data_IF_931135039984
#
_entry.id   IF_931135039984
#
_cell.length_a   1.000
_cell.length_b   1.000
_cell.length_c   1.000
_cell.angle_alpha   90.00
_cell.angle_beta   90.00
_cell.angle_gamma   90.00
#
_symmetry.space_group_name_H-M   'P 1'
#
loop_
_entity.id
_entity.type
_entity.pdbx_description
1 polymer ?
#
# COMPACT_ATOMS: atom_id res chain seq x y z
N UNK A 1 3.95 -45.84 16.32
CA UNK A 1 4.31 -47.18 15.31
C UNK A 1 2.77 -47.40 14.51
N UNK A 2 2.49 -46.70 13.50
CA UNK A 2 1.57 -47.00 12.50
C UNK A 2 2.05 -48.15 11.93
N UNK A 3 0.63 -49.02 11.96
CA UNK A 3 0.75 -50.37 11.85
C UNK A 3 0.20 -50.82 10.25
N UNK A 4 0.26 -49.93 9.52
CA UNK A 4 -0.25 -49.80 8.14
C UNK A 4 0.46 -48.93 7.15
N UNK A 5 0.74 -49.55 6.06
CA UNK A 5 1.26 -47.86 5.04
C UNK A 5 0.99 -46.87 4.89
N UNK A 6 1.26 -46.23 5.34
CA UNK A 6 0.26 -44.55 4.51
C UNK A 6 0.05 -44.14 3.19
N UNK A 7 -1.26 -44.10 2.99
CA UNK A 7 -1.90 -44.17 1.69
C UNK A 7 -2.76 -43.29 1.71
N UNK A 8 -2.49 -42.56 0.25
CA UNK A 8 -3.45 -41.44 0.15
C UNK A 8 -3.77 -41.35 -1.61
N UNK A 9 -5.06 -40.95 -1.98
CA UNK A 9 -5.27 -40.58 -3.48
C UNK A 9 -4.69 -38.99 -3.90
N UNK A 10 -5.31 -39.00 -5.12
CA UNK A 10 -4.64 -37.60 -5.64
C UNK A 10 -6.14 -36.90 -6.06
N UNK A 11 -6.26 -36.03 -5.00
CA UNK A 11 -7.76 -35.19 -4.92
C UNK A 11 -7.71 -34.15 -6.33
N UNK A 12 -8.71 -33.92 -6.53
CA UNK A 12 -9.07 -32.75 -7.97
C UNK A 12 -10.50 -32.64 -7.46
N UNK A 13 -11.04 -30.77 -7.22
CA UNK A 13 -12.14 -30.02 -7.12
C UNK A 13 -12.54 -29.93 -8.73
N UNK A 14 -13.96 -30.00 -9.06
CA UNK A 14 -14.54 -29.90 -10.40
C UNK A 14 -13.77 -28.77 -10.84
N UNK A 15 -12.76 -27.81 -10.85
CA UNK A 15 -11.86 -27.44 -11.95
C UNK A 15 -10.48 -27.91 -11.60
N UNK A 16 -10.22 -28.58 -11.35
CA UNK A 16 -8.86 -29.54 -11.35
C UNK A 16 -8.05 -29.41 -10.42
N UNK A 17 -8.05 -28.39 -8.99
CA UNK A 17 -7.22 -28.10 -8.67
C UNK A 17 -7.36 -29.31 -7.95
N UNK A 18 -6.11 -29.19 -7.37
CA UNK A 18 -5.19 -30.32 -6.43
C UNK A 18 -5.83 -30.26 -4.69
N UNK A 19 -6.02 -31.35 -4.46
CA UNK A 19 -6.94 -31.39 -3.04
C UNK A 19 -6.30 -32.26 -2.39
N UNK A 20 -6.09 -31.87 -0.76
CA UNK A 20 -5.50 -33.06 0.14
C UNK A 20 -5.97 -32.95 1.21
N UNK A 21 -5.65 -34.14 1.99
CA UNK A 21 -6.32 -34.61 3.03
C UNK A 21 -6.02 -33.94 3.99
N UNK A 22 -7.12 -33.78 5.51
CA UNK A 22 -6.70 -33.19 6.22
C UNK A 22 -7.36 -34.14 7.53
N UNK A 23 -7.81 -35.36 7.25
CA UNK A 23 -8.12 -36.39 8.21
C UNK A 23 -7.50 -37.48 7.81
N UNK A 24 -6.35 -37.91 8.41
CA UNK A 24 -5.70 -39.19 8.38
C UNK A 24 -6.55 -40.39 8.55
N UNK A 25 -6.66 -41.53 7.79
CA UNK A 25 -7.38 -42.52 8.14
C UNK A 25 -8.97 -42.62 7.47
N UNK A 26 -9.76 -41.23 7.63
CA UNK A 26 -11.02 -41.31 7.04
C UNK A 26 -10.98 -41.84 5.16
N UNK A 27 -12.34 -42.04 4.52
CA UNK A 27 -12.24 -42.42 2.74
C UNK A 27 -12.16 -40.94 2.60
N UNK A 28 -11.26 -40.53 1.42
CA UNK A 28 -11.66 -39.79 0.09
C UNK A 28 -12.71 -39.34 -0.57
N UNK A 29 -13.00 -37.92 -0.18
CA UNK A 29 -14.17 -37.69 -1.60
C UNK A 29 -14.28 -38.71 -2.83
N UNK A 30 -16.01 -38.79 -2.75
CA UNK A 30 -15.66 -39.01 -4.51
C UNK A 30 -16.87 -38.92 -5.22
N UNK A 31 -17.07 -37.35 -5.82
CA UNK A 31 -18.43 -36.80 -6.60
C UNK A 31 -19.33 -36.33 -5.32
N UNK A 32 -18.91 -36.24 -3.73
CA UNK A 32 -19.71 -35.62 -3.26
C UNK A 32 -19.42 -34.11 -3.11
N UNK A 33 -20.52 -33.30 -3.06
CA UNK A 33 -20.04 -31.69 -2.47
C UNK A 33 -19.82 -31.87 -0.95
N UNK A 34 -18.12 -30.83 -0.77
CA UNK A 34 -18.12 -30.93 0.52
C UNK A 34 -18.47 -29.67 0.71
N UNK A 35 -18.99 -28.95 1.92
CA UNK A 35 -19.35 -27.19 2.09
C UNK A 35 -17.94 -27.14 2.80
N UNK A 36 -17.68 -25.64 2.37
CA UNK A 36 -16.90 -24.83 3.02
C UNK A 36 -16.49 -24.64 4.69
N UNK A 37 -15.98 -24.66 4.88
CA UNK A 37 -15.57 -24.44 6.86
C UNK A 37 -14.85 -23.64 6.90
N UNK A 38 -14.44 -22.77 6.16
CA UNK A 38 -13.47 -21.47 6.42
C UNK A 38 -12.02 -21.82 5.94
N UNK A 39 -10.92 -21.86 6.50
CA UNK A 39 -9.10 -21.76 6.34
C UNK A 39 -8.72 -22.81 7.51
N UNK A 40 -7.76 -23.51 6.76
CA UNK A 40 -6.78 -24.42 7.83
C UNK A 40 -5.89 -23.30 8.58
N UNK A 41 -5.00 -23.73 9.36
CA UNK A 41 -4.08 -22.84 9.95
C UNK A 41 -2.92 -22.66 8.99
N UNK A 42 -2.39 -21.50 9.11
CA UNK A 42 -1.25 -20.74 8.34
C UNK A 42 0.01 -21.58 8.49
N UNK A 43 0.53 -23.04 9.52
CA UNK A 43 1.17 -23.83 9.25
C UNK A 43 1.25 -25.25 8.00
N UNK A 44 -0.11 -25.38 8.05
CA UNK A 44 -1.09 -26.00 6.61
C UNK A 44 -0.53 -25.14 5.57
N UNK A 45 -0.99 -24.34 5.45
CA UNK A 45 -0.95 -23.06 4.61
C UNK A 45 0.33 -23.33 4.02
N UNK A 46 1.46 -22.90 4.80
CA UNK A 46 2.81 -23.11 4.31
C UNK A 46 3.37 -24.14 3.62
N UNK A 47 3.00 -24.92 4.76
CA UNK A 47 3.20 -26.63 3.59
C UNK A 47 2.51 -26.94 2.48
N UNK A 48 1.47 -26.11 2.02
CA UNK A 48 1.12 -25.97 0.95
C UNK A 48 1.66 -25.36 -0.01
N UNK A 49 1.92 -23.93 0.22
CA UNK A 49 3.03 -23.03 -0.22
C UNK A 49 4.53 -23.38 -1.00
N UNK A 50 5.40 -24.63 0.10
CA UNK A 50 6.40 -25.06 0.13
C UNK A 50 5.96 -26.72 -0.96
N UNK A 51 5.29 -27.35 -1.20
CA UNK A 51 4.90 -28.75 -1.47
C UNK A 51 4.16 -28.58 -2.81
N UNK A 52 3.53 -29.22 -3.25
CA UNK A 52 2.86 -29.71 -4.65
C UNK A 52 2.17 -29.17 -4.87
N UNK A 53 1.28 -28.11 -5.99
CA UNK A 53 1.72 -28.13 -7.41
C UNK A 53 2.76 -27.13 -7.11
N UNK A 54 2.66 -25.67 -5.85
CA UNK A 54 3.25 -25.05 -5.98
C UNK A 54 4.71 -24.80 -6.28
N UNK A 55 5.23 -25.78 -5.82
CA UNK A 55 6.54 -26.43 -6.45
C UNK A 55 7.08 -27.94 -7.19
N UNK A 56 7.68 -27.65 -8.45
CA UNK A 56 7.40 -29.09 -9.07
C UNK A 56 8.38 -29.85 -8.54
N UNK A 57 7.88 -31.26 -9.28
CA UNK A 57 8.86 -32.37 -8.92
C UNK A 57 10.12 -32.51 -8.98
N UNK A 58 10.85 -31.25 -10.00
CA UNK A 58 12.31 -31.07 -9.61
C UNK A 58 12.86 -30.29 -8.69
N UNK A 59 11.95 -28.77 -8.38
CA UNK A 59 11.72 -28.35 -7.42
C UNK A 59 12.23 -28.94 -6.14
N UNK A 60 11.27 -30.04 -5.37
CA UNK A 60 11.10 -30.69 -4.59
C UNK A 60 12.34 -31.96 -4.81
N UNK A 61 13.30 -31.97 -5.46
CA UNK A 61 14.21 -33.16 -5.59
C UNK A 61 13.73 -34.69 -5.72
N UNK A 62 12.52 -34.60 -6.63
CA UNK A 62 11.79 -35.95 -6.63
C UNK A 62 11.87 -36.29 -7.80
N UNK A 63 11.48 -37.38 -8.43
CA UNK A 63 11.22 -38.29 -9.85
C UNK A 63 10.05 -37.85 -10.68
N UNK A 64 9.05 -37.77 -10.02
CA UNK A 64 7.52 -37.66 -10.76
C UNK A 64 6.42 -36.58 -9.85
N UNK A 65 5.39 -36.05 -10.35
CA UNK A 65 4.48 -35.76 -9.70
C UNK A 65 3.68 -36.66 -8.70
N UNK A 66 3.76 -37.86 -8.26
CA UNK A 66 3.37 -38.81 -7.44
C UNK A 66 3.99 -38.46 -6.26
N UNK A 67 5.52 -39.03 -6.58
CA UNK A 67 6.39 -38.85 -5.37
C UNK A 67 6.23 -37.18 -4.30
N UNK A 68 5.89 -35.97 -5.56
CA UNK A 68 5.90 -34.68 -5.01
C UNK A 68 4.45 -34.43 -4.15
N UNK A 69 2.99 -35.03 -4.67
CA UNK A 69 2.23 -35.07 -4.11
C UNK A 69 2.20 -35.97 -3.21
N UNK A 70 2.98 -37.15 -3.11
CA UNK A 70 2.97 -37.74 -1.82
C UNK A 70 3.22 -37.21 -0.37
N UNK A 71 4.52 -36.47 -1.07
CA UNK A 71 5.56 -35.94 0.38
C UNK A 71 4.63 -34.50 0.83
N UNK A 72 3.98 -33.82 -0.12
CA UNK A 72 3.14 -32.76 0.45
C UNK A 72 1.97 -33.26 0.99
N UNK A 73 1.15 -34.65 1.18
CA UNK A 73 0.23 -34.89 1.74
C UNK A 73 0.85 -35.64 3.26
N UNK A 74 1.81 -35.94 3.09
CA UNK A 74 2.36 -36.68 4.20
C UNK A 74 2.93 -35.13 5.32
N UNK A 75 3.64 -34.29 4.50
CA UNK A 75 3.88 -32.97 5.60
C UNK A 75 2.49 -32.21 5.69
N UNK A 76 1.14 -32.32 4.93
CA UNK A 76 0.11 -31.90 5.47
C UNK A 76 -0.32 -32.48 6.92
N UNK A 77 -0.07 -34.08 6.83
CA UNK A 77 -0.57 -34.32 7.73
C UNK A 77 0.33 -34.42 8.92
N UNK A 78 1.81 -34.13 9.21
CA UNK A 78 2.66 -33.77 10.22
C UNK A 78 1.89 -32.62 10.30
N UNK A 79 1.99 -31.52 9.94
CA UNK A 79 1.71 -30.22 10.26
C UNK A 79 0.50 -30.25 11.11
N UNK A 80 -0.75 -31.15 10.74
CA UNK A 80 -1.77 -31.46 11.67
C UNK A 80 -1.55 -31.89 13.24
N UNK A 81 -0.50 -32.37 13.11
CA UNK A 81 0.33 -33.61 14.75
C UNK A 81 -0.36 -34.76 14.38
N UNK A 82 -0.77 -35.14 13.17
CA UNK A 82 -1.70 -36.70 13.05
C UNK A 82 -1.08 -37.66 12.62
N UNK A 83 1.00 -37.14 12.52
CA UNK A 83 1.86 -38.41 12.10
C UNK A 83 3.04 -37.78 12.68
N UNK A 84 4.20 -38.41 12.76
CA UNK A 84 5.31 -37.82 13.64
C UNK A 84 6.35 -38.23 12.55
N UNK A 85 6.60 -37.37 11.88
CA UNK A 85 7.53 -38.08 10.41
C UNK A 85 8.57 -38.68 10.94
N UNK A 86 9.24 -38.19 11.83
CA UNK A 86 10.46 -38.96 12.70
C UNK A 86 10.09 -40.53 12.79
N UNK A 87 8.65 -41.16 12.76
CA UNK A 87 8.21 -42.03 13.26
C UNK A 87 8.32 -43.16 11.78
N UNK A 88 7.66 -42.01 10.79
CA UNK A 88 7.62 -42.77 9.42
C UNK A 88 9.22 -43.17 8.52
N UNK A 89 8.68 -44.68 8.77
CA UNK A 89 9.76 -45.52 7.74
C UNK A 89 9.62 -45.07 6.47
N UNK A 90 10.37 -44.56 5.57
CA UNK A 90 10.01 -44.14 4.64
C UNK A 90 11.04 -44.99 3.49
N UNK A 91 9.98 -46.03 2.60
CA UNK A 91 11.02 -46.61 1.43
C UNK A 91 11.53 -45.64 0.25
N UNK A 92 11.39 -44.66 -0.11
CA UNK A 92 12.10 -43.83 -0.84
C UNK A 92 12.62 -42.81 -0.37
N UNK A 93 13.92 -42.26 -0.48
CA UNK A 93 14.70 -41.66 0.19
C UNK A 93 14.92 -39.83 -0.37
N UNK A 94 14.22 -40.00 -1.69
CA UNK A 94 14.21 -38.82 -2.29
C UNK A 94 12.49 -38.10 -1.94
N UNK A 95 11.69 -38.99 -1.82
CA UNK A 95 10.12 -38.41 -0.91
C UNK A 95 10.61 -38.06 0.66
N UNK A 96 11.44 -38.83 1.47
CA UNK A 96 11.80 -38.76 2.98
C UNK A 96 12.22 -36.71 2.76
N UNK A 97 13.31 -36.57 2.01
CA UNK A 97 14.36 -35.28 1.38
C UNK A 97 13.29 -34.34 1.43
N UNK A 98 12.18 -34.43 0.69
CA UNK A 98 11.43 -33.95 0.06
C UNK A 98 10.46 -33.70 0.93
N UNK A 99 9.81 -34.33 1.83
CA UNK A 99 9.08 -34.08 3.03
C UNK A 99 9.51 -33.20 3.90
N UNK A 100 10.84 -33.27 4.16
CA UNK A 100 11.92 -32.59 5.28
C UNK A 100 11.98 -31.11 4.89
N UNK A 101 12.15 -31.07 3.76
CA UNK A 101 12.64 -29.95 2.80
C UNK A 101 11.07 -28.73 3.14
N UNK A 102 10.01 -29.65 2.56
CA UNK A 102 8.08 -28.94 2.53
C UNK A 102 8.24 -28.70 4.20
N UNK A 103 8.50 -29.25 5.49
CA UNK A 103 8.04 -29.08 6.70
C UNK A 103 9.26 -27.95 7.00
N UNK A 104 10.82 -28.19 6.58
CA UNK A 104 11.58 -26.69 6.95
C UNK A 104 11.28 -25.68 6.65
N UNK A 105 10.60 -25.74 5.03
CA UNK A 105 10.24 -24.34 4.34
C UNK A 105 8.77 -23.82 4.87
N UNK A 106 7.76 -24.80 5.72
CA UNK A 106 6.76 -24.27 6.23
C UNK A 106 7.07 -23.50 7.70
N UNK A 107 8.13 -24.22 8.42
CA UNK A 107 8.59 -23.91 9.58
C UNK A 107 9.19 -22.61 9.76
N UNK A 108 10.36 -22.70 8.64
CA UNK A 108 10.69 -21.20 8.13
C UNK A 108 10.53 -19.77 7.66
N UNK A 109 8.91 -20.08 7.27
CA UNK A 109 8.32 -18.83 6.79
C UNK A 109 7.20 -18.43 7.58
N UNK A 110 7.42 -16.87 7.12
CA UNK A 110 6.16 -16.08 8.30
C UNK A 110 5.34 -15.16 6.75
N UNK A 111 4.81 -16.33 6.24
CA UNK A 111 3.72 -16.15 5.07
C UNK A 111 2.60 -16.29 6.12
N UNK A 112 1.60 -16.02 6.03
CA UNK A 112 0.05 -15.83 6.46
C UNK A 112 -1.28 -15.57 5.45
N UNK A 113 -2.35 -16.54 5.66
CA UNK A 113 -3.27 -16.09 4.88
C UNK A 113 -4.50 -14.52 5.07
N UNK A 114 -3.78 -14.01 6.24
CA UNK A 114 -4.63 -12.88 6.56
C UNK A 114 -4.19 -11.81 5.69
N UNK A 115 -4.86 -11.75 4.12
CA UNK A 115 -4.31 -10.37 3.81
C UNK A 115 -4.09 -8.97 4.47
N UNK A 116 -3.30 -8.36 4.21
CA UNK A 116 -2.78 -6.94 5.04
C UNK A 116 -2.73 -5.52 3.80
N UNK A 117 -2.70 -4.56 3.98
CA UNK A 117 -2.54 -3.86 2.96
C UNK A 117 -1.99 -2.19 3.86
N UNK A 118 -0.92 -2.32 3.82
CA UNK A 118 -0.35 -1.05 5.01
C UNK A 118 0.48 -0.10 3.55
N UNK A 119 -0.12 1.58 3.73
CA UNK A 119 0.45 2.63 2.96
C UNK A 119 1.15 3.33 4.26
N UNK A 120 2.36 3.44 3.16
CA UNK A 120 3.98 4.12 3.70
C UNK A 120 4.31 5.42 2.73
N UNK A 121 4.21 6.62 3.30
CA UNK A 121 4.50 7.08 4.64
C UNK A 121 3.05 7.40 5.43
N UNK A 122 2.40 6.74 6.41
CA UNK A 122 1.31 6.80 7.76
C UNK A 122 1.22 7.94 8.22
N UNK A 123 2.13 9.22 8.05
CA UNK A 123 2.64 10.23 8.76
C UNK A 123 1.86 11.40 7.77
N UNK A 124 1.20 12.65 8.67
CA UNK A 124 0.76 13.45 7.85
C UNK A 124 2.17 14.34 6.91
N UNK A 125 1.93 14.61 5.35
CA UNK A 125 2.71 14.62 5.06
C UNK A 125 2.85 16.52 4.45
N UNK A 126 3.88 16.93 4.53
CA UNK A 126 4.19 18.33 4.04
C UNK A 126 4.76 18.42 2.60
N UNK A 127 3.68 18.74 1.48
CA UNK A 127 4.13 18.72 0.09
C UNK A 127 5.17 20.05 0.05
N UNK A 128 6.10 20.19 -1.18
CA UNK A 128 7.00 21.22 -1.63
C UNK A 128 6.49 21.31 -2.51
N UNK A 129 6.98 22.69 -2.67
CA UNK A 129 7.05 23.77 -4.09
C UNK A 129 8.48 23.15 -5.24
N UNK A 130 8.33 22.20 -5.80
CA UNK A 130 9.08 21.91 -7.41
C UNK A 130 8.30 22.15 -9.08
N UNK A 131 9.02 23.13 -9.41
CA UNK A 131 8.34 23.74 -10.16
C UNK A 131 6.90 24.27 -10.24
N UNK A 132 6.37 23.99 -11.00
CA UNK A 132 4.72 23.77 -11.13
C UNK A 132 3.72 23.48 -10.13
N UNK A 133 3.93 22.69 -9.07
CA UNK A 133 3.28 21.81 -8.57
C UNK A 133 4.10 21.72 -6.99
N UNK A 134 3.41 21.68 -6.00
CA UNK A 134 3.86 20.97 -4.70
C UNK A 134 3.60 19.69 -4.51
N UNK A 135 4.79 19.03 -4.52
CA UNK A 135 4.87 17.58 -4.41
C UNK A 135 4.61 16.63 -3.39
N UNK A 136 3.83 16.04 -3.06
CA UNK A 136 4.73 14.84 -1.51
C UNK A 136 5.57 13.89 -2.06
N UNK A 137 6.21 12.90 -1.24
CA UNK A 137 6.61 12.23 -0.46
C UNK A 137 6.86 11.30 -1.68
N UNK A 138 6.92 10.10 -2.16
CA UNK A 138 6.51 8.69 -2.77
C UNK A 138 5.58 8.21 -1.73
N UNK A 139 4.35 7.89 -2.27
CA UNK A 139 3.61 6.68 -1.06
C UNK A 139 3.94 5.19 -1.41
N UNK A 140 3.85 4.26 -0.87
CA UNK A 140 4.52 2.99 -1.76
C UNK A 140 3.37 1.99 -1.00
N UNK A 141 2.80 0.87 -1.61
CA UNK A 141 2.03 -0.05 -1.04
C UNK A 141 2.66 -1.53 -0.15
N UNK A 142 2.76 -2.02 0.77
CA UNK A 142 3.42 -3.10 1.22
C UNK A 142 1.73 -4.28 1.53
N UNK A 143 2.17 -5.67 0.93
CA UNK A 143 1.12 -6.53 0.94
C UNK A 143 2.26 -7.62 1.15
N UNK A 144 1.37 -8.79 1.66
CA UNK A 144 1.56 -9.96 1.21
C UNK A 144 0.61 -10.48 -0.02
N UNK A 145 -0.12 -9.61 -0.42
CA UNK A 145 -0.57 -10.07 -1.82
C UNK A 145 0.01 -10.38 -2.79
N UNK A 146 -0.13 -11.64 -3.32
CA UNK A 146 0.56 -12.05 -4.96
C UNK A 146 0.29 -10.72 -5.57
N UNK A 147 -1.16 -10.58 -6.12
CA UNK A 147 -1.32 -9.47 -7.23
C UNK A 147 -2.07 -8.63 -7.17
N UNK A 148 -2.55 -7.45 -7.45
CA UNK A 148 -3.91 -6.49 -7.35
C UNK A 148 -3.61 -5.32 -7.85
N UNK A 149 -4.52 -4.30 -7.82
CA UNK A 149 -4.52 -3.28 -8.28
C UNK A 149 -4.95 -2.53 -7.12
N UNK A 150 -4.68 -0.92 -7.25
CA UNK A 150 -5.18 -0.07 -6.12
C UNK A 150 -5.55 1.51 -6.68
N UNK A 151 -6.06 2.04 -6.48
CA UNK A 151 -6.97 3.43 -6.63
C UNK A 151 -6.45 4.80 -5.23
N UNK A 152 -6.06 5.38 -5.82
CA UNK A 152 -6.12 6.64 -5.02
C UNK A 152 -7.02 7.81 -4.66
N UNK A 153 -8.11 7.66 -3.90
CA UNK A 153 -8.81 8.75 -3.71
C UNK A 153 -8.86 9.97 -2.65
N UNK A 154 -9.35 10.81 -3.56
CA UNK A 154 -8.84 12.33 -2.96
C UNK A 154 -10.31 12.97 -2.02
N UNK A 155 -10.13 13.53 -1.15
CA UNK A 155 -11.37 14.20 -0.38
C UNK A 155 -10.51 15.54 0.06
N UNK A 156 -11.79 16.55 -1.08
CA UNK A 156 -11.12 17.64 -0.31
C UNK A 156 -10.24 18.78 -1.59
N UNK A 157 -9.17 17.90 -2.24
CA UNK A 157 -8.19 18.70 -2.55
C UNK A 157 -8.61 19.84 -3.62
N UNK A 158 -7.38 20.38 -3.60
CA UNK A 158 -7.87 21.83 -4.54
C UNK A 158 -7.54 20.92 -6.28
N UNK A 159 -8.39 22.04 -6.83
CA UNK A 159 -8.37 21.63 -8.53
C UNK A 159 -7.52 21.46 -9.27
N UNK A 160 -7.17 20.90 -9.79
CA UNK A 160 -6.05 20.07 -11.00
C UNK A 160 -5.02 19.45 -9.98
N UNK A 161 -5.56 19.12 -8.49
CA UNK A 161 -4.61 17.97 -7.93
C UNK A 161 -4.18 16.70 -8.93
N UNK A 162 -3.29 15.71 -9.22
CA UNK A 162 -3.08 14.68 -9.52
C UNK A 162 -2.70 13.83 -9.38
N UNK A 163 -2.84 12.82 -9.05
CA UNK A 163 -2.29 11.30 -8.72
C UNK A 163 -0.89 10.90 -9.67
N UNK A 164 0.09 11.00 -9.67
CA UNK A 164 1.18 10.74 -10.55
C UNK A 164 2.05 9.16 -10.11
N UNK A 165 2.53 8.82 -11.58
CA UNK A 165 3.50 7.70 -10.49
C UNK A 165 4.76 8.53 -10.65
N UNK A 166 6.17 7.39 -10.27
CA UNK A 166 7.29 8.08 -9.79
C UNK A 166 8.04 8.52 -11.41
N UNK A 167 7.14 8.18 -12.13
CA UNK A 167 7.90 9.19 -13.61
C UNK A 167 6.70 10.34 -14.14
N UNK A 168 6.07 10.32 -12.94
CA UNK A 168 5.26 11.79 -13.51
C UNK A 168 3.57 11.62 -14.01
N UNK A 169 3.51 10.36 -14.41
CA UNK A 169 2.46 9.78 -15.54
C UNK A 169 0.84 10.03 -14.75
N UNK A 170 -0.17 10.70 -14.95
CA UNK A 170 -0.99 10.61 -14.58
C UNK A 170 -1.86 9.43 -14.44
N UNK A 171 -2.64 8.57 -13.47
CA UNK A 171 -2.98 7.66 -13.06
C UNK A 171 -4.18 7.37 -12.42
N UNK A 172 -5.26 6.68 -12.70
CA UNK A 172 -6.22 6.50 -12.31
C UNK A 172 -6.34 5.36 -11.52
N UNK A 173 -5.64 4.20 -11.87
CA UNK A 173 -4.97 2.87 -11.29
C UNK A 173 -4.00 2.27 -11.33
N UNK A 174 -3.19 1.78 -10.19
CA UNK A 174 -1.91 1.26 -9.79
C UNK A 174 -1.81 -0.01 -9.67
N UNK A 175 -0.84 -0.81 -10.50
CA UNK A 175 -0.55 -2.16 -9.99
C UNK A 175 0.31 -2.61 -9.03
N UNK A 176 0.00 -3.40 -7.68
CA UNK A 176 0.46 -3.80 -6.85
C UNK A 176 1.76 -3.54 -6.92
N UNK A 177 3.02 -2.86 -5.98
CA UNK A 177 4.19 -2.63 -6.27
C UNK A 177 4.41 -1.32 -6.91
N UNK A 178 3.51 -0.59 -7.24
CA UNK A 178 4.06 0.58 -7.91
C UNK A 178 3.61 1.69 -7.20
N UNK A 179 4.19 2.61 -7.23
CA UNK A 179 4.44 3.93 -5.80
C UNK A 179 4.14 4.68 -6.90
N UNK A 180 3.60 6.20 -5.80
CA UNK A 180 2.51 7.03 -6.21
C UNK A 180 2.94 8.03 -5.58
N UNK A 181 2.85 9.42 -6.14
CA UNK A 181 2.69 10.82 -5.43
C UNK A 181 1.58 11.74 -5.79
N UNK A 182 1.56 12.91 -4.95
CA UNK A 182 0.63 13.60 -5.11
C UNK A 182 1.03 14.73 -5.62
N UNK A 183 0.56 15.42 -6.73
CA UNK A 183 1.19 16.74 -7.36
C UNK A 183 -0.23 17.55 -7.30
N UNK A 184 0.06 19.14 -6.63
CA UNK A 184 -0.73 19.84 -6.18
C UNK A 184 -0.54 21.29 -7.13
N UNK A 185 -1.42 21.49 -7.60
CA UNK A 185 -0.98 22.71 -8.45
C UNK A 185 -0.26 24.29 -7.63
N UNK A 186 0.84 24.77 -7.79
CA UNK A 186 1.34 25.91 -7.46
C UNK A 186 0.45 27.07 -7.18
N UNK A 187 -0.53 27.41 -7.93
CA UNK A 187 -1.31 28.28 -7.46
C UNK A 187 -2.69 27.73 -6.64
N UNK A 188 -2.39 26.75 -6.05
CA UNK A 188 -3.63 26.06 -4.47
C UNK A 188 -3.07 27.42 -3.44
N UNK A 189 -4.26 27.75 -2.84
CA UNK A 189 -4.40 27.99 -1.64
C UNK A 189 -3.42 27.59 -0.62
N UNK A 190 -2.74 27.94 0.33
CA UNK A 190 -2.15 27.59 1.85
C UNK A 190 -3.45 26.36 2.31
N UNK A 191 -3.15 25.06 2.73
CA UNK A 191 -4.34 23.90 3.05
C UNK A 191 -4.14 22.73 2.95
N UNK A 192 -4.75 21.95 3.67
CA UNK A 192 -4.57 20.14 3.65
C UNK A 192 -5.92 19.52 2.71
N UNK A 193 -5.45 18.41 2.38
CA UNK A 193 -6.52 17.66 2.05
C UNK A 193 -6.47 16.19 2.63
N UNK A 194 -7.11 15.09 2.73
CA UNK A 194 -7.14 13.59 2.81
C UNK A 194 -7.04 13.00 1.51
N UNK A 195 -6.50 11.61 1.76
CA UNK A 195 -6.33 10.45 0.68
C UNK A 195 -6.70 9.09 1.54
N UNK A 196 -7.18 8.92 0.39
CA UNK A 196 -7.42 6.91 0.70
C UNK A 196 -7.01 6.23 -0.41
N UNK A 197 -6.22 5.37 0.29
CA UNK A 197 -5.84 3.80 -0.84
C UNK A 197 -7.17 2.66 -0.72
N UNK A 198 -7.68 2.81 -1.95
CA UNK A 198 -8.75 1.59 -2.02
C UNK A 198 -8.09 0.65 -2.75
N UNK A 199 -7.79 -0.68 -2.71
CA UNK A 199 -7.11 -1.89 -3.68
C UNK A 199 -8.58 -3.16 -3.44
N UNK A 200 -8.03 -3.80 -4.58
CA UNK A 200 -8.61 -5.32 -4.55
C UNK A 200 -7.15 -6.14 -4.81
N UNK A 201 -6.75 -6.94 -3.83
CA UNK A 201 -5.86 -7.54 -3.64
C UNK A 201 -6.11 -9.09 -3.81
N UNK A 202 -5.11 -9.91 -4.45
CA UNK A 202 -5.54 -11.35 -4.84
C UNK A 202 -4.69 -11.99 -3.87
N UNK A 203 -4.94 -13.12 -3.10
CA UNK A 203 -3.42 -13.89 -2.59
C UNK A 203 -4.51 -15.58 -2.36
N UNK A 204 -2.83 -16.37 -2.48
CA UNK A 204 -3.82 -18.04 -2.14
C UNK A 204 -4.08 -18.15 -0.58
N UNK A 205 -5.40 -18.59 -0.35
CA UNK A 205 -5.75 -19.06 0.86
C UNK A 205 -6.12 -20.52 0.61
N UNK A 206 -5.51 -21.39 2.41
CA UNK A 206 -6.16 -23.11 2.20
C UNK A 206 -6.67 -23.21 2.54
N UNK A 207 -8.29 -22.94 1.60
CA UNK A 207 -9.65 -22.94 1.69
C UNK A 207 -10.22 -24.82 2.31
N UNK A 208 -10.72 -24.97 3.59
CA UNK A 208 -10.93 -26.35 4.43
C UNK A 208 -12.67 -26.47 3.51
N UNK A 209 -12.52 -27.60 3.72
CA UNK A 209 -13.93 -27.84 3.45
C UNK A 209 -14.07 -29.49 4.24
N UNK A 210 -15.71 -29.82 4.75
CA UNK A 210 -15.89 -30.16 5.69
C UNK A 210 -16.60 -31.97 5.01
N UNK A 211 -16.12 -32.75 5.27
CA UNK A 211 -16.18 -34.04 5.15
C UNK A 211 -17.44 -34.61 6.01
N UNK A 212 -17.25 -35.70 6.28
CA UNK A 212 -18.31 -36.18 7.21
C UNK A 212 -17.96 -37.55 8.50
N UNK A 213 -18.53 -38.10 8.66
CA UNK A 213 -18.13 -38.75 9.84
C UNK A 213 -17.29 -40.23 8.77
N UNK A 214 -17.39 -40.30 8.08
CA UNK A 214 -16.75 -41.57 6.90
C UNK A 214 -15.65 -41.17 6.44
N UNK A 215 -15.85 -39.58 6.11
CA UNK A 215 -15.25 -38.92 4.40
C UNK A 215 -14.33 -37.91 5.29
N UNK A 216 -13.14 -37.70 4.86
CA UNK A 216 -11.98 -36.68 5.36
C UNK A 216 -12.84 -35.50 5.24
N UNK A 217 -12.05 -34.54 5.72
CA UNK A 217 -12.16 -32.92 5.82
C UNK A 217 -10.56 -32.73 4.38
N UNK A 218 -11.34 -31.66 3.82
CA UNK A 218 -10.10 -31.52 2.41
C UNK A 218 -9.66 -30.25 2.75
N UNK A 219 -8.87 -29.76 2.13
CA UNK A 219 -7.78 -28.73 1.63
C UNK A 219 -7.81 -28.14 0.02
N UNK A 220 -7.74 -26.78 -0.61
CA UNK A 220 -7.81 -26.84 -1.49
C UNK A 220 -7.08 -25.11 -1.52
N UNK A 221 -5.67 -25.06 -2.01
CA UNK A 221 -5.06 -24.07 -1.95
C UNK A 221 -5.56 -22.69 -3.40
N UNK A 222 -6.58 -21.82 -3.09
CA UNK A 222 -7.09 -21.03 -3.31
C UNK A 222 -7.02 -19.54 -3.62
N UNK A 223 -6.47 -19.29 -4.80
CA UNK A 223 -6.44 -17.82 -4.81
C UNK A 223 -8.03 -17.15 -4.68
N UNK A 224 -7.90 -16.11 -3.99
CA UNK A 224 -9.34 -15.21 -3.11
C UNK A 224 -8.67 -13.42 -3.37
N UNK A 225 -9.60 -13.07 -3.91
CA UNK A 225 -9.94 -11.51 -4.01
C UNK A 225 -10.27 -10.68 -2.47
N UNK A 226 -9.60 -9.95 -2.09
CA UNK A 226 -10.00 -9.05 -1.13
C UNK A 226 -9.77 -7.61 -1.27
N UNK A 227 -10.97 -6.83 -0.98
CA UNK A 227 -10.78 -5.31 -0.86
C UNK A 227 -10.05 -5.00 0.53
N UNK A 228 -9.26 -4.38 0.55
CA UNK A 228 -8.57 -3.27 1.52
C UNK A 228 -8.60 -1.87 1.37
N UNK A 229 -9.00 -1.03 2.54
CA UNK A 229 -8.99 0.54 2.13
C UNK A 229 -8.20 1.18 3.47
N UNK A 230 -7.25 1.98 3.02
CA UNK A 230 -6.58 2.37 4.12
C UNK A 230 -7.18 3.18 5.16
N UNK A 231 -6.81 3.78 6.17
CA UNK A 231 -6.71 4.90 7.01
C UNK A 231 -7.00 6.33 6.50
N UNK A 232 -7.41 7.13 6.83
CA UNK A 232 -7.02 8.55 5.69
C UNK A 232 -5.87 9.03 6.43
N UNK A 233 -5.36 9.31 5.10
CA UNK A 233 -3.78 9.77 5.17
C UNK A 233 -3.81 11.19 5.02
N UNK A 234 -3.36 12.46 5.46
CA UNK A 234 -3.25 13.74 5.41
C UNK A 234 -1.93 14.28 4.67
N UNK A 235 -2.42 15.19 3.54
CA UNK A 235 -1.54 15.93 2.93
C UNK A 235 -1.67 17.78 3.28
N UNK A 236 -0.51 18.47 3.50
CA UNK A 236 -0.71 19.83 3.55
C UNK A 236 0.15 20.50 2.97
N UNK A 237 0.16 21.41 2.21
CA UNK A 237 1.42 22.64 1.69
C UNK A 237 0.97 23.91 2.16
N UNK A 238 2.15 24.52 2.16
CA UNK A 238 2.22 26.32 2.31
C UNK A 238 2.86 27.19 0.95
N UNK A 239 1.51 27.66 0.55
CA UNK A 239 1.61 28.32 -0.77
C UNK A 239 2.01 30.10 -0.17
N UNK A 240 3.16 30.59 0.21
CA UNK A 240 3.80 31.19 0.02
C UNK A 240 4.69 31.92 -1.11
N UNK A 241 4.47 33.59 -0.78
CA UNK A 241 5.77 34.82 -2.44
C UNK A 241 6.23 35.29 -1.18
N UNK A 242 7.29 36.11 -1.76
CA UNK A 242 7.55 37.12 -1.79
C UNK A 242 7.73 38.55 -2.10
N UNK A 243 6.74 39.29 -1.57
CA UNK A 243 6.87 40.81 -1.47
C UNK A 243 7.56 42.53 -1.14
N UNK A 244 7.91 42.52 -2.18
CA UNK A 244 9.37 43.79 -2.24
C UNK A 244 8.59 44.36 -2.75
N UNK A 245 8.41 45.63 -2.20
CA UNK A 245 8.34 47.31 -2.08
C UNK A 245 9.32 48.13 -2.13
N UNK A 246 9.22 48.89 -3.44
CA UNK A 246 10.45 49.83 -3.61
C UNK A 246 10.03 50.77 -4.35
N UNK A 247 10.16 51.88 -2.84
CA UNK A 247 10.11 53.63 -3.29
C UNK A 247 10.55 53.87 -3.92
N UNK A 248 10.53 54.94 -4.71
CA UNK A 248 11.02 56.19 -5.71
C UNK A 248 10.66 57.34 -5.73
N UNK A 249 11.40 58.31 -6.29
CA UNK A 249 11.10 59.59 -6.34
C UNK A 249 10.64 60.45 -8.00
N UNK A 250 10.02 61.10 -8.00
CA UNK A 250 10.16 61.92 -8.94
C UNK A 250 10.93 61.56 -10.26
N UNK A 251 12.33 61.78 -9.70
CA UNK A 251 13.71 61.39 -10.66
C UNK A 251 13.85 59.90 -10.77
N UNK A 252 13.04 59.09 -10.34
CA UNK A 252 13.15 57.70 -10.30
C UNK A 252 14.62 57.24 -9.09
N UNK A 253 14.56 58.13 -8.30
CA UNK A 253 15.74 57.76 -7.31
C UNK A 253 14.90 57.11 -5.98
N UNK A 254 16.32 56.31 -5.64
CA UNK A 254 15.42 55.27 -4.40
C UNK A 254 15.56 55.93 -3.33
N UNK A 255 14.23 55.85 -2.64
CA UNK A 255 13.76 56.94 -1.41
C UNK A 255 14.02 55.81 -0.15
N UNK A 256 14.57 56.09 0.70
CA UNK A 256 14.78 54.37 1.88
C UNK A 256 13.73 55.50 3.38
N UNK A 257 13.20 54.62 4.18
CA UNK A 257 12.59 54.98 5.37
C UNK A 257 11.13 55.39 5.22
N UNK A 258 10.29 54.97 3.67
CA UNK A 258 8.86 54.87 3.50
C UNK A 258 8.24 53.56 4.38
N UNK A 259 6.99 53.65 5.08
CA UNK A 259 6.58 52.71 5.79
C UNK A 259 5.25 52.41 5.37
N UNK A 260 5.02 51.23 4.77
CA UNK A 260 3.73 50.72 4.63
C UNK A 260 2.85 49.92 5.07
N UNK A 261 1.86 49.84 5.50
CA UNK A 261 0.81 49.02 6.00
C UNK A 261 0.22 48.12 5.17
N UNK A 262 0.22 46.85 5.61
CA UNK A 262 -0.47 45.75 4.35
C UNK A 262 -1.66 45.02 5.08
N UNK A 263 -2.32 45.34 4.41
CA UNK A 263 -3.90 44.62 4.35
C UNK A 263 -4.32 43.49 3.64
N UNK A 264 -4.66 42.51 4.12
CA UNK A 264 -5.12 41.31 3.15
C UNK A 264 -6.92 41.90 2.49
N UNK A 265 -7.46 40.91 1.78
CA UNK A 265 -8.46 41.07 1.25
C UNK A 265 -9.39 41.02 2.10
N UNK A 266 -9.66 40.73 3.65
CA UNK A 266 -10.60 40.86 4.50
C UNK A 266 -10.09 42.20 5.03
N UNK A 267 -9.35 43.13 4.93
CA UNK A 267 -8.94 44.07 5.15
C UNK A 267 -8.66 44.39 6.79
N UNK A 268 -7.77 43.23 6.90
CA UNK A 268 -7.38 43.03 8.40
C UNK A 268 -5.94 43.16 7.81
N UNK A 269 -5.16 43.84 8.87
CA UNK A 269 -4.12 44.77 9.13
C UNK A 269 -3.02 42.67 9.14
N UNK A 270 -2.15 42.80 8.03
CA UNK A 270 -1.52 41.35 8.04
C UNK A 270 0.35 41.52 9.06
N UNK A 271 0.55 42.99 8.29
CA UNK A 271 1.81 43.23 8.90
C UNK A 271 2.16 45.01 8.72
N UNK A 272 3.57 45.63 8.91
CA UNK A 272 3.93 46.55 8.33
C UNK A 272 5.71 46.33 7.67
N UNK A 273 5.94 46.67 6.62
CA UNK A 273 7.20 46.42 6.00
C UNK A 273 7.66 47.49 5.39
N UNK A 274 8.86 47.48 6.00
CA UNK A 274 10.01 48.87 5.97
C UNK A 274 11.20 48.26 4.96
N UNK A 275 10.86 48.28 3.73
CA UNK A 275 11.82 47.94 2.51
C UNK A 275 12.29 46.37 2.24
N UNK A 276 11.83 45.45 3.01
CA UNK A 276 11.74 44.19 2.88
C UNK A 276 11.15 43.14 2.89
N UNK A 277 11.80 41.99 3.10
CA UNK A 277 11.60 40.48 2.15
C UNK A 277 10.64 40.01 3.38
N UNK A 278 9.22 40.01 3.08
CA UNK A 278 7.92 39.03 4.01
C UNK A 278 7.97 37.65 3.45
N UNK A 279 7.51 36.72 3.97
CA UNK A 279 7.24 35.61 3.37
C UNK A 279 5.16 36.11 3.82
N UNK A 280 4.63 36.02 2.52
CA UNK A 280 2.58 36.19 2.90
C UNK A 280 2.64 34.87 1.73
N UNK A 281 1.32 34.68 2.18
CA UNK A 281 0.36 33.64 1.62
C UNK A 281 -0.08 34.16 0.29
N UNK A 282 -0.44 33.12 -0.74
CA UNK A 282 -0.42 34.13 -1.82
C UNK A 282 -1.89 34.90 -1.68
N UNK A 283 -2.16 35.76 -2.48
CA UNK A 283 -3.60 36.56 -2.56
C UNK A 283 -3.14 38.07 -2.77
N UNK A 284 -4.09 39.12 -2.70
CA UNK A 284 -4.41 40.38 -3.06
C UNK A 284 -3.91 40.88 -1.81
N UNK A 285 -3.50 42.07 -1.58
CA UNK A 285 -3.03 42.82 -0.81
C UNK A 285 -3.20 43.95 -0.66
N UNK A 286 -3.60 44.71 -0.09
CA UNK A 286 -3.60 46.30 -0.64
C UNK A 286 -2.38 47.36 0.47
N UNK A 287 -1.64 47.88 -0.21
CA UNK A 287 -0.37 48.73 0.65
C UNK A 287 -1.00 50.28 0.88
N UNK A 288 -0.88 50.61 2.15
CA UNK A 288 -1.12 52.25 2.18
C UNK A 288 0.35 52.94 3.16
N UNK A 289 0.69 53.69 2.40
CA UNK A 289 2.09 54.58 2.83
C UNK A 289 1.37 55.12 4.40
N UNK A 290 2.07 54.27 5.37
CA UNK A 290 1.60 55.44 6.74
C UNK A 290 2.85 56.10 7.65
N UNK A 291 3.63 56.05 6.63
CA UNK A 291 5.28 57.21 6.94
C UNK A 291 5.92 57.33 5.32
N UNK A 292 6.01 58.55 5.16
CA UNK A 292 6.90 58.79 4.06
C UNK A 292 8.53 59.17 4.26
N UNK A 293 9.38 58.92 3.07
CA UNK A 293 10.85 59.05 3.29
C UNK A 293 11.38 60.80 4.00
N UNK A 294 11.86 61.18 4.78
CA UNK A 294 12.20 62.81 4.98
C UNK A 294 12.35 63.28 3.55
N UNK A 295 11.61 64.43 4.05
CA UNK A 295 11.67 65.51 2.77
C UNK A 295 10.28 65.18 1.80
N UNK A 296 10.03 64.19 1.77
CA UNK A 296 8.36 64.02 0.79
C UNK A 296 7.39 63.83 1.34
N UNK A 297 6.46 64.13 0.67
CA UNK A 297 5.09 63.99 1.31
C UNK A 297 4.60 62.64 0.80
N UNK A 298 3.45 62.37 2.16
CA UNK A 298 2.98 61.13 2.40
C UNK A 298 1.62 60.64 1.48
N UNK A 299 1.67 59.68 0.11
CA UNK A 299 1.06 59.26 -0.28
C UNK A 299 -0.11 58.49 0.09
N UNK A 300 -1.46 58.84 0.06
CA UNK A 300 -2.67 58.44 0.99
C UNK A 300 -3.51 57.72 -0.21
N UNK A 301 -2.44 56.79 -1.50
CA UNK A 301 -3.32 56.11 -2.72
C UNK A 301 -2.69 55.11 -2.25
N UNK A 302 -3.90 53.99 -1.96
CA UNK A 302 -3.74 52.51 -1.58
C UNK A 302 -3.19 51.75 -2.74
N UNK A 303 -2.28 51.04 -2.76
CA UNK A 303 -1.87 50.14 -3.97
C UNK A 303 -1.98 48.88 -3.68
N UNK A 304 -2.94 47.93 -4.73
CA UNK A 304 -2.83 47.13 -4.57
C UNK A 304 -1.64 45.91 -5.57
N UNK A 305 -1.46 44.69 -4.82
CA UNK A 305 -0.54 44.01 -5.17
C UNK A 305 -1.18 42.23 -5.38
N UNK A 306 -0.88 41.40 -6.18
CA UNK A 306 -0.94 40.09 -6.02
C UNK A 306 0.38 39.75 -5.78
N UNK A 307 0.20 38.75 -4.50
CA UNK A 307 1.03 37.95 -3.88
C UNK A 307 1.53 36.29 -4.53
N UNK A 308 1.78 35.85 -5.22
CA UNK A 308 1.86 34.72 -6.23
C UNK A 308 3.10 33.71 -5.61
N UNK A 309 3.05 32.52 -5.71
CA UNK A 309 3.71 31.61 -4.70
C UNK A 309 4.93 31.27 -6.03
N UNK A 310 6.16 31.12 -4.94
CA UNK A 310 7.59 31.14 -5.26
C UNK A 310 8.43 32.72 -5.22
#
# INVERSE_FOLDING_TARGET
MYGKDLRTELLKNAKGQIAYCLTYGKLSPNGNDLPEMGRTDDIVYRVLLNGYPQKSPEELGVSDWKEAHYATQLSVWAALGQIDINEVQHRNGNVAKAVKSIIDGANASQETQDLYMNVTPTDNQEAKLNGEYFETTVYQIESNAKNGVFTVQLANAPNGTKVVSTKGEAKQQFNLGEQFRILIPKSSQTGNFSLKVTSNLSNLQAVAYQGTDKVQDATVLLEKNEEKVSADLQVNWKSLGGLKVVKVGEQKELLQGAVFEVMNSANEKVGTMTTNEQGLEIGTYTLNEVKSPTGYVLNGQPQQIEVKTG
#
